data_IF_601366985267
#
_entry.id   IF_601366985267
#
_cell.length_a   1.000
_cell.length_b   1.000
_cell.length_c   1.000
_cell.angle_alpha   90.00
_cell.angle_beta   90.00
_cell.angle_gamma   90.00
#
_symmetry.space_group_name_H-M   'P 1'
#
loop_
_entity.id
_entity.type
_entity.pdbx_description
1 polymer ?
#
# COMPACT_ATOMS: atom_id res chain seq x y z
N UNK A 1 -68.77 0.22 -17.25
CA UNK A 1 -67.71 0.22 -17.98
C UNK A 1 -67.32 1.62 -17.86
N UNK A 2 -66.05 1.96 -16.74
CA UNK A 2 -65.77 3.25 -16.76
C UNK A 2 -64.91 3.85 -17.71
N UNK A 3 -65.29 4.63 -18.52
CA UNK A 3 -64.64 5.11 -19.48
C UNK A 3 -63.83 6.58 -18.94
N UNK A 4 -62.43 6.15 -18.30
CA UNK A 4 -61.41 6.87 -18.06
C UNK A 4 -61.88 7.88 -19.28
N UNK A 5 -62.08 9.63 -19.32
CA UNK A 5 -62.05 10.47 -19.74
C UNK A 5 -59.51 10.74 -19.76
N UNK A 6 -59.18 10.44 -20.74
CA UNK A 6 -57.73 10.56 -20.44
C UNK A 6 -58.02 12.16 -21.42
N UNK A 7 -57.96 12.54 -20.34
CA UNK A 7 -57.95 14.49 -20.55
C UNK A 7 -56.74 14.66 -21.20
N UNK A 8 -57.10 15.82 -22.00
CA UNK A 8 -55.84 16.41 -23.20
C UNK A 8 -54.80 16.76 -23.14
N UNK A 9 -55.01 17.04 -21.34
CA UNK A 9 -54.13 17.77 -20.98
C UNK A 9 -52.76 16.26 -20.59
N UNK A 10 -52.98 15.53 -20.14
CA UNK A 10 -51.76 13.94 -19.68
C UNK A 10 -51.45 13.45 -21.16
N UNK A 11 -51.65 13.96 -22.24
CA UNK A 11 -50.95 13.83 -23.55
C UNK A 11 -49.67 15.05 -23.47
N UNK A 12 -50.04 16.42 -23.62
CA UNK A 12 -49.00 17.18 -23.53
C UNK A 12 -47.88 16.97 -22.17
N UNK A 13 -48.65 16.99 -21.08
CA UNK A 13 -47.82 16.68 -19.82
C UNK A 13 -46.82 15.58 -19.84
N UNK A 14 -47.42 14.33 -20.39
CA UNK A 14 -46.28 13.08 -20.85
C UNK A 14 -45.04 13.52 -21.69
N UNK A 15 -44.86 13.85 -22.76
CA UNK A 15 -44.15 14.25 -23.67
C UNK A 15 -43.23 15.35 -23.32
N UNK A 16 -43.55 16.31 -22.67
CA UNK A 16 -42.86 17.64 -22.15
C UNK A 16 -42.15 16.77 -20.14
N UNK A 17 -42.60 15.98 -19.74
CA UNK A 17 -42.42 15.30 -18.49
C UNK A 17 -40.97 14.41 -18.73
N UNK A 18 -40.90 14.08 -19.73
CA UNK A 18 -40.09 12.84 -20.53
C UNK A 18 -38.89 14.13 -21.24
N UNK A 19 -39.04 14.83 -21.52
CA UNK A 19 -37.51 15.59 -21.91
C UNK A 19 -37.08 16.58 -20.90
N UNK A 20 -37.38 16.85 -20.16
CA UNK A 20 -36.86 17.72 -18.77
C UNK A 20 -35.89 16.50 -17.73
N UNK A 21 -37.09 15.03 -17.43
CA UNK A 21 -36.10 13.90 -16.80
C UNK A 21 -34.95 13.82 -17.77
N UNK A 22 -34.74 13.45 -19.24
CA UNK A 22 -34.23 13.21 -19.97
C UNK A 22 -32.64 14.26 -19.86
N UNK A 23 -33.26 16.02 -19.70
CA UNK A 23 -32.37 17.05 -19.58
C UNK A 23 -31.04 16.53 -17.95
N UNK A 24 -32.10 16.44 -17.18
CA UNK A 24 -31.78 16.56 -15.98
C UNK A 24 -30.56 15.41 -15.30
N UNK A 25 -31.27 14.41 -16.41
CA UNK A 25 -30.77 13.25 -16.14
C UNK A 25 -29.19 13.07 -16.65
N UNK A 26 -29.36 13.62 -17.93
CA UNK A 26 -28.33 13.86 -18.69
C UNK A 26 -26.90 14.84 -18.43
N UNK A 27 -27.55 16.02 -17.50
CA UNK A 27 -26.67 16.87 -16.89
C UNK A 27 -25.68 15.91 -15.48
N UNK A 28 -26.52 15.90 -15.11
CA UNK A 28 -25.98 15.23 -13.66
C UNK A 28 -25.50 13.91 -13.63
N UNK A 29 -26.17 13.11 -14.81
CA UNK A 29 -25.60 11.84 -15.15
C UNK A 29 -24.17 12.01 -15.74
N UNK A 30 -24.47 12.98 -16.75
CA UNK A 30 -23.67 13.09 -18.08
C UNK A 30 -21.93 14.02 -16.60
N UNK A 31 -22.83 15.17 -15.90
CA UNK A 31 -21.40 15.96 -15.06
C UNK A 31 -21.34 14.99 -14.09
N UNK A 32 -21.95 13.77 -13.65
CA UNK A 32 -21.37 12.82 -12.78
C UNK A 32 -20.11 11.58 -13.74
N UNK A 33 -20.73 11.28 -14.30
CA UNK A 33 -19.92 10.78 -15.35
C UNK A 33 -18.20 10.94 -16.03
N UNK A 34 -18.52 12.29 -16.34
CA UNK A 34 -17.24 12.85 -16.65
C UNK A 34 -16.36 13.45 -15.47
N UNK A 35 -17.03 13.70 -14.21
CA UNK A 35 -16.48 13.24 -12.90
C UNK A 35 -15.48 11.96 -12.50
N UNK A 36 -16.57 10.95 -12.89
CA UNK A 36 -16.30 9.48 -13.06
C UNK A 36 -15.09 8.76 -13.81
N UNK A 37 -15.56 8.99 -15.02
CA UNK A 37 -14.03 9.41 -16.46
C UNK A 37 -12.99 10.16 -16.11
N UNK A 38 -13.40 11.15 -15.58
CA UNK A 38 -11.53 11.98 -14.80
C UNK A 38 -11.17 11.57 -13.59
N UNK A 39 -11.87 10.73 -13.03
CA UNK A 39 -11.44 9.97 -11.73
C UNK A 39 -10.65 9.08 -12.33
N UNK A 40 -11.28 8.25 -13.10
CA UNK A 40 -10.99 6.48 -14.02
C UNK A 40 -9.84 6.95 -14.53
N UNK A 41 -9.80 7.83 -15.06
CA UNK A 41 -8.46 8.60 -16.28
C UNK A 41 -7.07 8.69 -15.21
N UNK A 42 -7.66 9.40 -14.27
CA UNK A 42 -6.64 9.68 -13.08
C UNK A 42 -5.94 8.72 -12.53
N UNK A 43 -6.32 7.60 -12.47
CA UNK A 43 -6.37 6.43 -11.45
C UNK A 43 -5.38 5.58 -13.03
N UNK A 44 -4.91 5.83 -13.87
CA UNK A 44 -4.49 5.39 -14.60
C UNK A 44 -3.21 6.13 -14.61
N UNK A 45 -2.79 7.27 -14.08
CA UNK A 45 -1.84 8.11 -13.86
C UNK A 45 -1.23 8.41 -12.91
N UNK A 46 -1.66 7.80 -11.54
CA UNK A 46 -1.00 7.37 -10.22
C UNK A 46 -0.12 6.22 -10.54
N UNK A 47 0.68 5.86 -9.46
CA UNK A 47 1.64 5.02 -9.26
C UNK A 47 1.30 3.75 -9.55
N UNK A 48 1.32 2.61 -10.57
CA UNK A 48 0.89 1.47 -10.88
C UNK A 48 -0.21 0.50 -9.37
N UNK A 49 -0.70 -0.24 -9.21
CA UNK A 49 -1.18 -1.43 -8.51
C UNK A 49 0.39 -1.74 -7.72
N UNK A 50 0.43 -2.01 -6.34
CA UNK A 50 1.33 -2.82 -6.26
C UNK A 50 1.31 -4.38 -6.82
N UNK A 51 2.80 -4.64 -7.19
CA UNK A 51 2.23 -5.99 -8.05
C UNK A 51 2.14 -7.15 -6.96
N UNK A 52 1.86 -8.04 -7.31
CA UNK A 52 1.33 -9.34 -6.39
C UNK A 52 2.33 -10.11 -6.76
N UNK A 53 3.00 -10.46 -7.21
CA UNK A 53 4.89 -11.12 -6.87
C UNK A 53 5.96 -10.17 -7.19
N UNK A 54 6.70 -10.29 -6.41
CA UNK A 54 8.11 -10.35 -6.29
C UNK A 54 9.02 -10.91 -5.45
N UNK A 55 10.10 -10.74 -6.32
CA UNK A 55 11.33 -11.83 -6.01
C UNK A 55 12.65 -11.87 -5.41
N UNK A 56 13.14 -12.18 -4.36
CA UNK A 56 13.61 -12.06 -3.36
C UNK A 56 14.89 -13.15 -3.78
N UNK A 57 16.32 -12.81 -4.14
CA UNK A 57 17.17 -13.64 -3.96
C UNK A 57 17.66 -13.81 -2.28
N UNK A 58 18.12 -14.86 -2.07
CA UNK A 58 18.42 -15.35 -0.62
C UNK A 58 19.87 -16.08 -0.19
N UNK A 59 20.01 -17.66 -0.62
CA UNK A 59 21.19 -17.99 -0.22
C UNK A 59 21.01 -19.74 -0.29
N UNK A 60 21.68 -20.66 -0.09
CA UNK A 60 21.46 -21.97 -0.15
C UNK A 60 20.22 -22.17 0.34
N UNK A 61 19.40 -23.30 0.10
CA UNK A 61 18.11 -23.80 0.84
C UNK A 61 18.24 -23.92 2.17
N UNK A 62 19.09 -24.67 2.90
CA UNK A 62 19.66 -25.11 3.93
C UNK A 62 20.19 -23.83 4.93
N UNK A 63 20.34 -22.80 4.69
CA UNK A 63 20.91 -21.14 4.86
C UNK A 63 20.11 -20.34 5.95
N UNK A 64 20.19 -19.99 6.66
CA UNK A 64 19.26 -19.07 7.34
C UNK A 64 18.98 -17.64 6.22
N UNK A 65 19.49 -17.49 5.50
CA UNK A 65 18.74 -16.80 4.69
C UNK A 65 17.57 -17.01 3.57
N UNK A 66 17.60 -18.09 3.26
CA UNK A 66 16.26 -18.98 2.60
C UNK A 66 15.07 -19.23 3.82
N UNK A 67 15.63 -20.22 5.12
CA UNK A 67 14.55 -19.93 5.77
C UNK A 67 13.89 -18.89 6.14
N UNK A 68 14.38 -17.92 6.44
CA UNK A 68 13.59 -16.27 7.00
C UNK A 68 12.79 -15.94 5.79
N UNK A 69 13.74 -15.98 4.23
CA UNK A 69 12.81 -15.28 3.45
C UNK A 69 11.15 -15.92 3.46
N UNK A 70 11.61 -17.64 3.43
CA UNK A 70 10.31 -18.58 3.77
C UNK A 70 9.30 -17.81 4.81
N UNK A 71 9.66 -17.48 5.40
CA UNK A 71 8.71 -16.75 6.83
C UNK A 71 7.86 -15.72 6.29
N UNK A 72 9.11 -14.83 5.34
CA UNK A 72 8.33 -13.91 4.68
C UNK A 72 7.48 -14.45 3.74
N UNK A 73 7.44 -15.44 3.02
CA UNK A 73 7.06 -15.29 2.11
C UNK A 73 5.49 -16.28 2.34
N UNK A 74 5.78 -16.74 3.27
CA UNK A 74 4.36 -16.93 4.35
C UNK A 74 3.26 -16.08 4.86
N UNK A 75 4.23 -14.95 5.45
CA UNK A 75 3.44 -14.05 5.60
C UNK A 75 3.06 -12.71 4.46
N UNK A 76 3.63 -13.11 3.77
CA UNK A 76 3.15 -11.66 2.52
C UNK A 76 2.08 -12.55 1.61
N UNK A 77 1.75 -13.84 1.77
CA UNK A 77 0.68 -14.71 0.91
C UNK A 77 -0.24 -14.65 1.90
N UNK A 78 -0.33 -14.21 3.00
CA UNK A 78 -1.59 -13.92 4.45
C UNK A 78 -2.38 -12.77 3.51
N UNK A 79 -1.41 -11.37 3.06
CA UNK A 79 -1.75 -10.41 2.05
C UNK A 79 -2.03 -10.42 0.76
N UNK A 80 -2.21 -11.59 0.18
CA UNK A 80 -2.40 -11.76 -1.01
C UNK A 80 -1.32 -11.50 -2.36
N UNK A 81 0.08 -11.46 -1.76
CA UNK A 81 1.49 -11.15 -2.56
C UNK A 81 2.15 -12.44 -2.25
N UNK A 82 2.43 -12.74 -3.89
CA UNK A 82 3.87 -14.25 -3.53
C UNK A 82 5.10 -13.20 -3.90
N UNK A 83 5.99 -13.83 -2.38
CA UNK A 83 7.04 -14.04 -3.05
C UNK A 83 7.86 -15.30 -3.32
N UNK A 84 8.26 -15.15 -4.64
CA UNK A 84 9.14 -16.26 -5.13
C UNK A 84 10.54 -15.97 -4.68
N UNK A 85 11.14 -17.15 -3.84
CA UNK A 85 11.75 -17.17 -3.75
C UNK A 85 13.30 -17.89 -4.46
N UNK A 86 14.49 -16.90 -4.76
CA UNK A 86 15.60 -17.80 -5.86
C UNK A 86 16.77 -17.67 -4.46
N UNK A 87 17.04 -19.26 -4.66
CA UNK A 87 18.25 -19.87 -4.24
C UNK A 87 19.67 -19.33 -4.74
N UNK A 88 20.63 -18.96 -3.80
CA UNK A 88 21.79 -18.32 -4.71
C UNK A 88 22.85 -19.22 -3.69
N UNK A 89 24.24 -18.82 -4.23
CA UNK A 89 25.44 -19.19 -3.49
C UNK A 89 25.39 -18.08 -2.71
N UNK A 90 25.03 -17.23 -2.26
CA UNK A 90 24.96 -16.17 -1.41
C UNK A 90 24.47 -14.35 -1.67
N UNK A 91 25.88 -13.84 -0.80
CA UNK A 91 25.94 -11.94 -0.85
C UNK A 91 25.97 -11.39 -2.25
N UNK A 92 27.36 -11.97 -2.56
CA UNK A 92 27.89 -11.40 -3.97
C UNK A 92 26.97 -12.19 -5.10
N UNK A 93 26.48 -13.44 -5.35
CA UNK A 93 25.56 -13.74 -5.98
C UNK A 93 24.23 -12.92 -5.97
N UNK A 94 23.72 -12.27 -4.78
CA UNK A 94 22.47 -11.62 -4.49
C UNK A 94 22.79 -10.11 -5.40
N UNK A 95 23.72 -9.89 -4.73
CA UNK A 95 24.44 -8.48 -5.52
C UNK A 95 24.23 -8.16 -6.53
N UNK A 96 24.97 -9.40 -7.76
CA UNK A 96 24.93 -9.09 -9.23
C UNK A 96 23.35 -9.86 -9.68
N UNK A 97 22.61 -10.28 -9.02
CA UNK A 97 21.30 -10.80 -9.50
C UNK A 97 20.64 -9.14 -9.29
N UNK A 98 20.54 -8.54 -8.46
CA UNK A 98 19.74 -7.28 -8.13
C UNK A 98 20.41 -6.23 -9.26
N UNK A 99 21.36 -6.18 -9.48
CA UNK A 99 21.67 -5.35 -10.93
C UNK A 99 21.80 -5.61 -12.22
N UNK A 100 21.86 -7.29 -12.51
CA UNK A 100 21.77 -7.30 -14.02
C UNK A 100 20.64 -8.13 -14.18
N UNK A 101 19.49 -8.82 -13.44
CA UNK A 101 18.31 -9.45 -13.48
C UNK A 101 16.89 -8.33 -12.70
N UNK A 102 16.41 -8.13 -13.85
CA UNK A 102 15.33 -7.35 -13.22
C UNK A 102 14.24 -7.31 -12.85
N UNK A 103 14.23 -9.23 -13.06
CA UNK A 103 13.16 -9.70 -12.12
C UNK A 103 13.18 -9.72 -10.76
N UNK A 104 14.56 -9.67 -9.77
CA UNK A 104 14.75 -9.68 -8.67
C UNK A 104 14.58 -8.19 -7.98
N UNK A 105 13.41 -8.12 -7.35
CA UNK A 105 13.29 -7.19 -6.48
C UNK A 105 14.31 -6.54 -5.34
N UNK A 106 14.43 -7.81 -4.39
CA UNK A 106 15.13 -7.91 -3.34
C UNK A 106 15.76 -9.20 -3.39
N UNK A 107 16.89 -8.43 -2.04
CA UNK A 107 17.91 -9.62 -1.27
C UNK A 107 18.39 -9.75 -0.33
N UNK A 108 18.49 -10.94 0.91
CA UNK A 108 19.09 -10.38 2.08
C UNK A 108 20.67 -10.56 1.66
N UNK A 109 21.24 -10.04 1.99
CA UNK A 109 23.12 -9.73 2.18
C UNK A 109 23.82 -9.61 2.97
N UNK A 110 24.63 -10.17 3.17
CA UNK A 110 25.87 -10.12 4.62
C UNK A 110 26.64 -7.99 4.52
N UNK A 111 25.93 -7.52 5.25
CA UNK A 111 27.19 -6.44 5.57
C UNK A 111 28.41 -6.50 5.28
N UNK A 112 28.80 -5.93 4.54
CA UNK A 112 31.02 -5.44 4.19
C UNK A 112 31.06 -6.19 3.24
N UNK A 113 30.06 -7.26 2.44
CA UNK A 113 30.35 -7.96 1.17
C UNK A 113 29.66 -7.27 -0.09
N UNK A 114 29.49 -6.16 -0.02
CA UNK A 114 28.94 -5.02 -1.56
C UNK A 114 30.37 -4.96 -2.04
N UNK A 115 30.40 -5.49 -3.30
CA UNK A 115 31.84 -5.13 -4.23
C UNK A 115 31.41 -3.34 -4.55
N UNK A 116 33.05 -3.31 -4.49
CA UNK A 116 33.15 -1.39 -4.97
C UNK A 116 32.21 -1.01 -6.17
N UNK A 117 32.06 -1.64 -6.74
CA UNK A 117 31.08 -1.43 -8.27
C UNK A 117 29.32 -1.23 -7.83
N UNK A 118 29.17 -2.25 -6.69
CA UNK A 118 27.75 -2.08 -6.42
C UNK A 118 27.71 -1.34 -5.30
N UNK A 119 28.79 -0.27 -4.14
CA UNK A 119 28.56 0.42 -3.39
C UNK A 119 28.46 1.91 -4.13
N UNK A 120 28.30 2.05 -5.36
CA UNK A 120 28.72 3.21 -5.82
C UNK A 120 27.49 3.01 -6.86
N UNK A 121 26.93 1.92 -6.81
CA UNK A 121 25.20 2.10 -7.61
C UNK A 121 23.90 2.98 -7.13
N UNK A 122 23.55 3.55 -7.72
CA UNK A 122 22.35 4.28 -7.06
C UNK A 122 21.04 3.99 -6.84
N UNK A 123 20.98 2.48 -7.79
CA UNK A 123 19.76 2.17 -7.66
C UNK A 123 19.35 0.23 -6.34
N UNK A 124 20.28 0.49 -5.68
CA UNK A 124 20.22 -0.52 -4.39
C UNK A 124 19.91 0.27 -3.51
N UNK A 125 18.97 0.14 -2.56
CA UNK A 125 18.65 0.72 -1.13
C UNK A 125 18.17 -0.45 -0.15
N UNK A 126 18.58 0.38 1.45
CA UNK A 126 18.64 -0.83 2.59
C UNK A 126 17.34 -0.41 3.07
N UNK A 127 16.39 -1.44 3.09
CA UNK A 127 15.17 -1.84 3.92
C UNK A 127 15.82 -1.74 5.18
N UNK A 128 16.11 -2.67 6.02
CA UNK A 128 16.61 -2.81 7.09
C UNK A 128 18.03 -3.80 7.77
N UNK A 129 18.63 -3.45 8.32
CA UNK A 129 19.47 -4.88 9.20
C UNK A 129 18.54 -5.58 9.87
N UNK A 130 18.65 -7.02 9.50
CA UNK A 130 17.28 -8.01 10.37
C UNK A 130 18.39 -8.76 11.52
N UNK A 131 19.40 -9.38 11.12
CA UNK A 131 20.20 -9.97 12.43
C UNK A 131 21.46 -9.74 12.05
N UNK A 132 22.22 -10.27 13.43
CA UNK A 132 23.82 -10.30 13.67
C UNK A 132 24.20 -11.92 13.32
N UNK A 133 25.33 -11.86 12.09
CA UNK A 133 26.19 -12.68 11.98
C UNK A 133 27.20 -12.68 12.59
N UNK A 134 27.44 -13.14 13.92
CA UNK A 134 28.92 -13.69 14.05
C UNK A 134 29.66 -14.32 13.61
N UNK A 135 31.28 -13.71 13.62
CA UNK A 135 32.37 -14.17 13.38
C UNK A 135 33.04 -15.09 14.12
N UNK A 136 32.67 -16.47 13.74
CA UNK A 136 32.92 -17.45 14.40
C UNK A 136 34.63 -17.94 14.26
N UNK A 137 35.43 -17.99 15.39
CA UNK A 137 36.67 -18.53 15.03
C UNK A 137 37.32 -19.63 15.68
N UNK A 138 37.30 -21.11 15.46
CA UNK A 138 37.13 -22.28 16.40
C UNK A 138 38.31 -22.31 16.05
N UNK A 139 38.87 -22.80 17.31
CA UNK A 139 40.60 -23.76 16.46
C UNK A 139 41.08 -24.96 17.35
N UNK A 140 42.03 -25.63 17.15
CA UNK A 140 42.44 -26.47 17.70
C UNK A 140 43.66 -26.26 18.87
N UNK A 141 43.49 -26.80 20.37
CA UNK A 141 44.70 -26.52 20.50
C UNK A 141 44.41 -26.19 22.59
N UNK A 142 44.93 -26.06 23.51
CA UNK A 142 44.88 -25.82 24.60
C UNK A 142 45.18 -24.42 24.85
N UNK A 143 46.18 -23.40 24.04
CA UNK A 143 46.77 -22.41 24.07
C UNK A 143 45.09 -21.55 23.94
N UNK A 144 45.44 -20.36 24.86
CA UNK A 144 43.95 -19.17 24.64
C UNK A 144 44.41 -17.94 23.75
N UNK A 145 43.88 -18.09 22.34
CA UNK A 145 44.23 -16.57 21.69
C UNK A 145 43.04 -16.15 21.80
N UNK A 146 43.61 -14.84 21.96
CA UNK A 146 42.69 -13.74 22.28
C UNK A 146 42.94 -12.44 20.81
N UNK A 147 43.49 -12.86 19.99
CA UNK A 147 43.66 -12.44 18.74
C UNK A 147 43.68 -13.41 17.77
N UNK A 148 43.59 -12.82 16.70
CA UNK A 148 44.05 -13.81 15.15
C UNK A 148 45.38 -13.76 14.97
N UNK A 149 46.20 -12.76 15.35
CA UNK A 149 47.74 -13.17 15.47
C UNK A 149 47.92 -14.31 15.67
N UNK A 150 47.62 -15.02 16.91
CA UNK A 150 47.67 -16.27 17.14
C UNK A 150 47.61 -17.40 16.05
N UNK A 151 47.29 -17.11 15.26
CA UNK A 151 46.44 -18.09 13.61
C UNK A 151 48.10 -17.82 12.64
N UNK A 152 48.86 -17.32 13.02
CA UNK A 152 50.40 -17.56 12.56
C UNK A 152 50.91 -18.76 12.60
N UNK A 153 51.43 -18.94 11.22
CA UNK A 153 51.87 -20.81 10.48
C UNK A 153 50.71 -21.70 11.01
N UNK A 154 49.56 -21.45 10.94
CA UNK A 154 48.44 -22.72 10.90
C UNK A 154 47.76 -22.39 9.66
N UNK A 155 46.94 -24.23 9.18
CA UNK A 155 46.04 -24.03 8.64
C UNK A 155 44.44 -23.78 8.59
N UNK A 156 44.33 -22.21 8.00
CA UNK A 156 43.18 -22.12 8.53
C UNK A 156 42.02 -22.48 7.49
N UNK A 157 40.91 -23.03 7.27
CA UNK A 157 39.44 -22.87 6.49
C UNK A 157 38.85 -21.91 6.66
N UNK A 158 38.78 -20.79 5.61
CA UNK A 158 38.71 -19.66 5.13
C UNK A 158 37.11 -19.36 5.00
N UNK A 159 36.43 -20.91 4.22
CA UNK A 159 35.10 -20.31 3.62
C UNK A 159 35.14 -20.78 2.41
N UNK A 160 33.90 -21.11 1.62
CA UNK A 160 33.82 -21.25 0.53
C UNK A 160 34.84 -20.50 -0.97
N UNK A 161 34.98 -20.21 -1.19
CA UNK A 161 35.49 -19.47 -2.73
C UNK A 161 34.24 -18.52 -2.82
N UNK A 162 34.59 -17.35 -2.78
CA UNK A 162 33.08 -16.56 -3.09
C UNK A 162 32.12 -16.06 -2.15
N UNK A 163 32.52 -17.21 -1.06
CA UNK A 163 31.34 -16.82 0.04
C UNK A 163 31.69 -15.94 1.30
N UNK A 164 30.33 -15.29 2.08
CA UNK A 164 30.43 -14.26 2.95
C UNK A 164 31.09 -15.04 3.80
N UNK A 165 31.84 -16.13 4.07
CA UNK A 165 33.07 -16.28 5.24
C UNK A 165 34.33 -16.20 4.76
N UNK A 166 34.16 -16.36 3.47
CA UNK A 166 35.41 -16.20 2.83
C UNK A 166 36.32 -14.76 2.57
N UNK A 167 35.43 -13.93 2.05
CA UNK A 167 35.32 -12.39 2.10
C UNK A 167 35.57 -11.70 3.18
N UNK A 168 34.71 -12.26 4.47
CA UNK A 168 35.40 -12.35 6.41
C UNK A 168 36.45 -12.46 6.61
N UNK A 169 36.86 -13.50 6.50
CA UNK A 169 38.11 -14.35 7.22
C UNK A 169 39.83 -13.46 6.14
N UNK A 170 39.05 -13.23 5.24
CA UNK A 170 40.52 -12.98 4.01
C UNK A 170 40.69 -10.89 4.88
N UNK A 171 39.04 -10.62 4.54
CA UNK A 171 39.73 -9.45 5.44
C UNK A 171 40.24 -9.30 6.97
N UNK A 172 39.77 -9.76 7.84
CA UNK A 172 40.33 -9.93 9.01
C UNK A 172 41.46 -10.45 9.44
N UNK A 173 42.12 -11.10 8.29
CA UNK A 173 43.53 -11.79 8.55
C UNK A 173 43.90 -11.01 8.02
N UNK A 174 44.00 -10.67 6.86
CA UNK A 174 44.39 -9.56 6.40
C UNK A 174 45.03 -8.08 7.11
N UNK A 175 43.95 -7.61 7.97
CA UNK A 175 44.16 -6.16 8.65
C UNK A 175 44.96 -6.81 10.32
N UNK A 176 45.54 -8.46 10.07
CA UNK A 176 46.03 -8.45 11.14
C UNK A 176 47.27 -9.18 10.52
N UNK A 177 47.95 -8.77 9.32
CA UNK A 177 49.12 -9.21 8.49
C UNK A 177 49.33 -10.82 8.54
N UNK A 178 48.02 -11.18 8.51
CA UNK A 178 48.26 -12.84 8.79
C UNK A 178 47.89 -13.52 6.96
N UNK A 179 49.07 -13.99 6.22
CA UNK A 179 48.82 -14.29 4.90
C UNK A 179 50.15 -15.08 4.54
N UNK A 180 50.35 -15.66 3.23
CA UNK A 180 51.31 -16.71 3.52
C UNK A 180 52.36 -16.31 3.18
N UNK A 181 52.58 -14.82 3.64
CA UNK A 181 53.90 -14.19 4.03
C UNK A 181 54.43 -15.10 5.60
N UNK A 182 53.36 -14.90 6.80
CA UNK A 182 53.30 -15.32 8.17
C UNK A 182 53.51 -16.65 8.34
N UNK A 183 53.12 -17.64 7.29
CA UNK A 183 53.40 -19.05 7.31
C UNK A 183 52.02 -19.91 7.61
N UNK A 184 51.14 -18.94 7.05
CA UNK A 184 49.83 -19.02 7.31
C UNK A 184 49.15 -20.18 5.85
N UNK A 185 48.28 -20.72 5.84
CA UNK A 185 48.28 -21.22 4.49
C UNK A 185 46.36 -21.58 5.04
N UNK A 186 46.01 -21.25 3.52
CA UNK A 186 44.63 -21.13 3.44
C UNK A 186 43.76 -21.90 2.46
N UNK A 187 42.41 -22.80 3.25
CA UNK A 187 41.72 -23.54 3.20
C UNK A 187 40.41 -23.32 2.56
N UNK A 188 39.96 -23.12 1.21
CA UNK A 188 38.65 -22.66 1.20
C UNK A 188 37.93 -24.15 1.11
N UNK A 189 37.63 -24.20 2.15
CA UNK A 189 36.37 -25.16 2.69
C UNK A 189 35.32 -24.37 3.89
N UNK A 190 34.75 -24.65 4.02
CA UNK A 190 33.17 -23.76 4.64
C UNK A 190 32.05 -25.22 5.17
N UNK A 191 31.57 -24.69 6.16
CA UNK A 191 29.89 -25.44 6.48
C UNK A 191 30.53 -26.78 7.22
N UNK A 192 29.96 -27.70 7.19
CA UNK A 192 29.82 -29.22 7.62
C UNK A 192 31.47 -29.46 7.22
N UNK A 193 31.83 -29.13 5.91
CA UNK A 193 33.28 -29.88 6.08
C UNK A 193 34.54 -29.15 6.77
N UNK A 194 34.37 -28.13 6.57
CA UNK A 194 35.32 -27.03 7.36
C UNK A 194 35.58 -27.89 8.97
N UNK A 195 33.97 -28.01 9.70
CA UNK A 195 34.21 -28.35 10.56
C UNK A 195 34.50 -29.98 11.08
N UNK A 196 34.60 -30.94 9.85
CA UNK A 196 35.07 -32.04 10.12
C UNK A 196 36.64 -31.99 9.73
N UNK A 197 37.54 -31.25 8.67
CA UNK A 197 38.51 -30.98 8.51
C UNK A 197 39.33 -30.04 9.90
N UNK A 198 38.65 -29.73 10.64
CA UNK A 198 38.97 -28.84 12.56
C UNK A 198 38.98 -30.06 13.37
N UNK A 199 37.94 -31.21 12.94
CA UNK A 199 37.62 -31.86 14.10
C UNK A 199 39.12 -33.24 13.59
N UNK A 200 39.05 -33.38 12.31
CA UNK A 200 40.22 -34.73 12.01
C UNK A 200 41.31 -33.82 12.22
N UNK A 201 42.13 -32.20 12.77
CA UNK A 201 43.51 -31.90 12.42
C UNK A 201 43.74 -31.58 11.05
N UNK A 202 42.95 -31.70 9.74
CA UNK A 202 43.52 -31.04 8.62
C UNK A 202 43.56 -29.55 8.22
N UNK A 203 42.88 -28.86 9.30
CA UNK A 203 43.00 -27.62 9.66
C UNK A 203 43.18 -27.53 11.17
N UNK A 204 43.41 -26.04 11.18
CA UNK A 204 43.84 -25.85 12.73
C UNK A 204 43.12 -24.85 13.23
N UNK A 205 42.75 -23.86 12.38
CA UNK A 205 41.38 -23.43 12.77
C UNK A 205 40.30 -23.61 11.39
N UNK A 206 39.00 -23.07 11.82
CA UNK A 206 38.01 -22.46 10.91
C UNK A 206 37.14 -21.10 11.24
N UNK A 207 36.92 -20.11 10.14
CA UNK A 207 35.93 -19.39 10.26
C UNK A 207 34.71 -20.00 10.09
N UNK A 208 33.85 -19.16 10.99
CA UNK A 208 32.03 -19.39 10.51
C UNK A 208 31.84 -18.00 10.73
N UNK A 209 30.69 -17.50 9.67
CA UNK A 209 30.12 -16.74 9.81
C UNK A 209 28.61 -16.60 9.66
N UNK A 210 27.88 -16.46 10.71
CA UNK A 210 26.12 -17.45 10.76
C UNK A 210 25.75 -17.25 12.51
N UNK A 211 24.51 -17.65 12.48
CA UNK A 211 23.38 -17.44 13.44
C UNK A 211 24.28 -18.46 14.80
N UNK A 212 24.22 -17.68 15.51
CA UNK A 212 24.51 -18.26 16.76
C UNK A 212 23.42 -19.83 17.37
N UNK A 213 22.58 -19.35 16.20
CA UNK A 213 21.45 -20.53 16.44
C UNK A 213 21.63 -21.84 15.74
N UNK A 214 22.91 -21.64 14.98
CA UNK A 214 23.15 -22.57 13.60
C UNK A 214 23.56 -24.33 14.52
N UNK A 215 23.01 -25.37 14.23
CA UNK A 215 23.33 -26.58 14.45
C UNK A 215 24.67 -26.63 14.44
N UNK A 216 25.68 -26.34 13.28
CA UNK A 216 26.63 -26.52 13.19
C UNK A 216 27.65 -25.66 14.36
N UNK A 217 27.27 -24.30 14.81
CA UNK A 217 27.64 -24.09 15.96
C UNK A 217 27.75 -24.40 16.85
N UNK A 218 26.23 -25.52 17.34
CA UNK A 218 26.35 -26.44 19.03
C UNK A 218 27.21 -27.15 19.02
N UNK A 219 27.13 -27.74 17.61
CA UNK A 219 28.11 -29.05 17.93
C UNK A 219 29.67 -28.36 17.53
N UNK A 220 30.38 -27.99 17.32
CA UNK A 220 31.27 -26.93 17.46
C UNK A 220 31.95 -27.15 18.82
N UNK A 221 30.93 -26.16 19.38
CA UNK A 221 30.99 -25.69 21.00
C UNK A 221 31.26 -26.82 21.82
N UNK A 222 30.30 -28.15 20.88
CA UNK A 222 30.34 -29.37 22.34
C UNK A 222 31.54 -30.23 22.15
N UNK A 223 32.95 -30.34 21.00
CA UNK A 223 33.58 -30.48 21.00
C UNK A 223 35.12 -30.15 22.21
N UNK A 224 35.52 -31.40 22.71
CA UNK A 224 36.48 -30.79 23.87
C UNK A 224 37.81 -30.48 23.32
N UNK A 225 38.43 -30.60 22.01
CA UNK A 225 39.68 -30.44 21.43
C UNK A 225 39.61 -28.73 20.78
N UNK A 226 38.51 -28.36 20.82
CA UNK A 226 38.09 -27.30 20.07
C UNK A 226 37.62 -25.79 20.79
N UNK A 227 38.26 -24.88 20.86
CA UNK A 227 38.15 -23.74 21.63
C UNK A 227 37.64 -22.43 20.60
N UNK A 228 37.06 -21.74 21.09
CA UNK A 228 36.22 -20.56 20.65
C UNK A 228 37.43 -19.02 20.61
N UNK A 229 38.00 -18.63 19.66
CA UNK A 229 38.61 -17.50 19.67
C UNK A 229 37.88 -16.26 20.60
N UNK A 230 37.99 -14.95 21.08
CA UNK A 230 37.69 -14.05 21.60
C UNK A 230 38.90 -13.13 20.97
N UNK A 231 37.82 -12.24 20.38
CA UNK A 231 38.40 -10.59 19.79
C UNK A 231 38.35 -9.60 20.89
N UNK A 232 39.47 -9.56 21.66
CA UNK A 232 39.76 -8.63 22.65
C UNK A 232 39.98 -7.07 21.81
N UNK A 233 40.08 -6.72 20.65
CA UNK A 233 40.10 -5.62 19.83
C UNK A 233 38.96 -5.50 19.10
N UNK A 234 37.59 -6.48 19.23
CA UNK A 234 36.27 -6.14 18.93
C UNK A 234 35.96 -4.77 18.23
N UNK A 235 35.85 -3.84 19.61
CA UNK A 235 35.58 -2.44 19.04
C UNK A 235 36.37 -1.63 18.23
N UNK A 236 37.47 -2.11 17.94
CA UNK A 236 38.41 -1.33 17.18
C UNK A 236 38.03 -1.89 15.42
N UNK A 237 37.80 -2.94 15.38
CA UNK A 237 37.24 -3.69 13.79
C UNK A 237 35.63 -2.78 13.82
N UNK A 238 34.53 -2.35 14.98
CA UNK A 238 34.08 -2.23 14.88
C UNK A 238 33.50 -0.99 14.17
N UNK A 239 34.66 0.05 14.64
CA UNK A 239 34.98 1.85 14.24
C UNK A 239 36.02 1.69 12.85
N UNK A 240 36.85 0.58 12.77
CA UNK A 240 37.20 0.38 11.35
C UNK A 240 36.24 0.44 10.31
N UNK A 241 35.41 -0.24 10.15
CA UNK A 241 34.22 -1.15 9.67
C UNK A 241 33.05 -1.34 10.30
N UNK A 242 32.08 0.19 9.34
CA UNK A 242 31.05 0.68 10.01
C UNK A 242 30.01 -0.90 9.36
N UNK A 243 29.76 -1.82 9.29
CA UNK A 243 29.31 -3.12 8.52
C UNK A 243 29.36 -3.68 10.02
N UNK A 244 30.14 -3.81 10.61
CA UNK A 244 30.83 -4.44 12.29
C UNK A 244 30.12 -3.95 12.88
N UNK A 245 29.79 -4.65 14.24
CA UNK A 245 29.43 -4.28 15.07
C UNK A 245 30.36 -5.28 16.16
N UNK A 246 30.44 -4.81 17.57
CA UNK A 246 30.67 -5.37 18.84
C UNK A 246 29.71 -6.41 19.27
N UNK A 247 29.77 -7.50 19.52
CA UNK A 247 28.78 -8.28 20.63
C UNK A 247 29.67 -8.98 21.20
N UNK A 248 28.75 -9.37 22.37
CA UNK A 248 29.37 -10.63 23.66
C UNK A 248 28.31 -11.32 23.74
N UNK A 249 29.13 -12.64 23.81
CA UNK A 249 28.57 -13.80 24.04
C UNK A 249 28.85 -14.07 25.61
N UNK A 250 27.82 -13.36 26.22
CA UNK A 250 27.59 -14.31 27.96
C UNK A 250 27.97 -15.13 28.53
N UNK A 251 28.79 -15.26 29.26
CA UNK A 251 28.95 -16.50 29.80
C UNK A 251 27.94 -17.59 30.23
N UNK A 252 27.48 -18.81 29.65
CA UNK A 252 26.71 -19.81 30.05
C UNK A 252 25.21 -19.68 28.87
N UNK A 253 24.88 -18.52 28.45
CA UNK A 253 24.37 -18.09 27.40
C UNK A 253 23.71 -19.38 26.11
N UNK A 254 24.75 -19.91 25.60
CA UNK A 254 24.49 -21.26 24.79
C UNK A 254 24.03 -22.69 25.63
N UNK A 255 24.63 -22.92 26.63
CA UNK A 255 24.23 -23.77 27.60
C UNK A 255 24.43 -23.48 29.39
N UNK A 256 23.77 -23.40 29.79
CA UNK A 256 23.07 -22.32 30.92
C UNK A 256 23.99 -24.24 32.18
N UNK A 257 23.88 -25.40 31.51
CA UNK A 257 24.14 -26.32 32.34
C UNK A 257 25.42 -26.58 32.14
N UNK A 258 25.89 -26.83 31.34
CA UNK A 258 27.76 -26.77 30.77
C UNK A 258 28.32 -25.26 31.22
N UNK A 259 27.57 -24.34 31.28
CA UNK A 259 28.35 -23.62 31.37
C UNK A 259 29.13 -23.00 30.20
N UNK A 260 28.57 -22.47 29.33
CA UNK A 260 29.25 -22.40 27.37
C UNK A 260 28.60 -21.12 27.68
N UNK A 261 29.06 -20.31 27.18
CA UNK A 261 30.76 -20.48 27.15
C UNK A 261 31.41 -20.52 28.46
N UNK A 262 32.33 -20.62 28.80
CA UNK A 262 32.95 -20.89 30.14
C UNK A 262 32.98 -19.08 30.72
N UNK A 263 33.38 -18.13 29.98
CA UNK A 263 33.36 -16.67 30.09
C UNK A 263 33.15 -16.05 29.41
N UNK A 264 32.67 -14.67 29.20
CA UNK A 264 32.22 -14.11 28.36
C UNK A 264 33.29 -14.14 27.10
N UNK A 265 32.61 -14.30 25.77
CA UNK A 265 33.58 -13.87 24.78
C UNK A 265 33.10 -13.35 23.69
N UNK A 266 34.18 -11.80 23.77
CA UNK A 266 34.09 -10.65 22.39
C UNK A 266 34.16 -11.50 21.30
N UNK A 267 33.12 -11.28 20.33
CA UNK A 267 33.01 -11.69 18.96
C UNK A 267 32.45 -10.10 18.37
N UNK A 268 33.24 -10.24 16.80
CA UNK A 268 32.65 -9.28 16.15
C UNK A 268 31.45 -10.11 14.98
N UNK A 269 30.06 -8.86 14.57
CA UNK A 269 29.40 -9.19 14.17
C UNK A 269 28.88 -8.50 12.80
N UNK A 270 28.55 -9.22 11.37
CA UNK A 270 28.56 -8.23 10.19
C UNK A 270 26.55 -8.27 10.92
N UNK A 271 25.40 -7.51 10.18
CA UNK A 271 24.95 -7.59 10.33
C UNK A 271 24.10 -7.83 8.55
N UNK A 272 23.29 -9.10 8.81
CA UNK A 272 22.30 -9.49 7.32
C UNK A 272 21.36 -8.44 7.11
N UNK A 273 21.43 -7.51 6.06
CA UNK A 273 20.74 -6.50 5.38
C UNK A 273 19.28 -6.65 4.29
N UNK A 274 18.34 -6.32 4.82
CA UNK A 274 17.41 -6.84 3.32
C UNK A 274 17.50 -5.12 2.87
N UNK A 275 18.10 -5.46 1.46
CA UNK A 275 18.20 -4.77 0.78
C UNK A 275 17.42 -4.67 -0.61
N UNK A 276 16.55 -3.63 -1.27
CA UNK A 276 16.02 -3.85 -2.51
C UNK A 276 16.43 -2.73 -3.60
N UNK A 277 15.81 -3.01 -4.43
CA UNK A 277 16.31 -2.46 -5.92
C UNK A 277 15.12 -0.96 -6.02
N UNK A 278 15.51 0.19 -6.68
CA UNK A 278 14.72 1.01 -6.23
C UNK A 278 13.34 1.03 -6.94
N UNK A 279 13.37 -0.16 -8.11
CA UNK A 279 12.61 -0.14 -8.74
C UNK A 279 11.03 -0.73 -8.23
N UNK A 280 11.68 -1.09 -6.98
CA UNK A 280 10.21 -2.33 -5.81
C UNK A 280 9.44 -1.05 -5.28
N UNK A 281 8.32 -1.91 -5.51
CA UNK A 281 6.99 -0.94 -5.30
C UNK A 281 7.05 -0.43 -3.23
N UNK A 282 6.84 1.00 -3.28
CA UNK A 282 6.99 1.74 -1.95
C UNK A 282 5.80 1.50 -0.60
N UNK A 283 4.40 1.08 -1.85
CA UNK A 283 3.64 0.47 -0.37
C UNK A 283 3.62 -1.56 -0.42
N UNK A 284 5.04 -2.22 -0.24
CA UNK A 284 5.59 -2.95 -0.29
C UNK A 284 6.44 -2.95 1.10
N UNK A 285 7.17 -2.20 1.13
CA UNK A 285 8.23 -1.87 1.88
C UNK A 285 8.16 -2.12 3.62
N UNK A 286 6.72 -1.43 4.20
CA UNK A 286 6.38 -1.17 5.01
C UNK A 286 5.31 -3.02 5.50
N UNK A 287 4.81 -3.20 4.60
CA UNK A 287 4.88 -4.75 4.94
C UNK A 287 5.77 -5.81 4.59
N UNK A 288 7.19 -5.45 3.69
CA UNK A 288 7.91 -6.60 4.01
C UNK A 288 8.42 -6.41 5.90
N UNK A 289 8.96 -4.86 6.14
CA UNK A 289 9.46 -5.07 7.27
C UNK A 289 8.42 -5.28 8.12
N UNK A 290 7.40 -5.18 8.03
CA UNK A 290 6.45 -6.55 9.20
C UNK A 290 6.53 -7.48 9.21
N UNK A 291 7.02 -8.30 8.03
CA UNK A 291 7.08 -9.39 8.40
C UNK A 291 8.65 -10.03 8.86
N UNK A 292 10.02 -9.49 8.35
CA UNK A 292 10.75 -9.30 8.70
C UNK A 292 10.82 -9.23 10.43
N UNK A 293 10.00 -7.83 11.26
CA UNK A 293 9.71 -7.81 12.67
C UNK A 293 9.56 -8.87 13.20
N UNK A 294 8.52 -9.51 12.53
CA UNK A 294 7.41 -10.50 12.95
C UNK A 294 8.62 -12.00 13.21
N UNK A 295 9.39 -11.98 12.47
CA UNK A 295 9.99 -13.22 12.08
C UNK A 295 11.20 -12.92 12.88
N UNK A 296 12.17 -12.36 13.09
CA UNK A 296 13.27 -11.99 13.72
C UNK A 296 12.45 -11.74 15.14
N UNK A 297 11.97 -11.07 15.42
CA UNK A 297 11.54 -10.92 17.22
C UNK A 297 11.02 -12.18 17.69
N UNK A 298 10.58 -13.09 17.10
CA UNK A 298 10.37 -14.57 17.70
C UNK A 298 11.44 -15.53 18.33
N UNK A 299 12.46 -14.94 16.99
CA UNK A 299 14.10 -16.19 17.19
C UNK A 299 14.75 -15.44 18.63
N UNK A 300 14.22 -14.28 19.14
CA UNK A 300 15.21 -13.81 20.28
C UNK A 300 16.75 -14.29 19.99
N UNK A 301 17.36 -13.26 19.78
CA UNK A 301 18.50 -13.12 19.46
C UNK A 301 19.47 -12.81 20.69
N UNK A 302 20.52 -14.03 20.99
CA UNK A 302 21.10 -14.20 21.74
C UNK A 302 21.84 -13.78 22.17
N UNK A 303 22.64 -12.62 21.29
CA UNK A 303 23.90 -11.78 21.25
C UNK A 303 22.78 -10.35 21.65
N UNK A 304 21.91 -9.79 21.02
CA UNK A 304 21.17 -8.46 21.66
C UNK A 304 20.15 -8.63 21.28
N UNK A 305 19.25 -8.65 22.58
CA UNK A 305 17.40 -8.64 23.04
C UNK A 305 16.67 -7.27 21.94
N UNK A 306 16.07 -7.56 21.20
CA UNK A 306 15.30 -6.12 21.27
C UNK A 306 15.98 -5.33 20.52
N UNK A 307 17.06 -5.16 19.50
CA UNK A 307 17.70 -4.44 18.77
C UNK A 307 17.92 -4.44 17.45
N UNK A 308 17.02 -5.26 16.71
CA UNK A 308 16.98 -6.05 15.68
C UNK A 308 15.57 -6.18 14.86
N UNK A 309 14.93 -5.95 13.94
CA UNK A 309 15.21 -5.69 12.89
C UNK A 309 15.69 -4.10 12.94
N UNK A 310 16.24 -3.09 12.30
CA UNK A 310 16.77 -1.27 12.50
C UNK A 310 17.24 -1.10 11.34
N UNK A 311 17.38 -0.03 11.46
CA UNK A 311 18.37 1.25 10.80
C UNK A 311 19.73 1.53 10.71
N UNK A 312 20.00 0.87 12.16
CA UNK A 312 21.62 0.88 12.40
C UNK A 312 22.25 -0.69 11.21
N UNK A 313 23.35 -0.07 11.00
CA UNK A 313 24.29 -1.79 10.47
C UNK A 313 24.32 -1.33 8.84
N UNK A 314 23.21 -0.82 8.34
CA UNK A 314 22.77 -0.89 6.97
C UNK A 314 24.19 -0.50 6.04
N UNK A 315 24.13 -0.78 4.91
CA UNK A 315 25.41 -0.38 4.06
C UNK A 315 24.92 0.35 2.76
N UNK A 316 23.73 0.58 2.38
CA UNK A 316 23.28 1.21 1.80
C UNK A 316 22.60 2.61 2.18
N UNK A 317 22.15 3.52 1.33
CA UNK A 317 21.10 4.48 1.79
C UNK A 317 19.68 4.30 2.13
N UNK A 318 19.01 4.18 3.26
CA UNK A 318 17.75 3.62 3.85
C UNK A 318 16.89 4.32 2.81
N UNK A 319 15.67 3.30 2.34
CA UNK A 319 14.62 3.21 1.32
C UNK A 319 13.86 4.50 2.43
N UNK A 320 13.11 5.71 1.61
CA UNK A 320 12.46 6.61 2.51
C UNK A 320 11.45 5.85 3.03
N UNK A 321 10.64 5.25 2.20
CA UNK A 321 9.34 4.11 3.18
C UNK A 321 10.27 3.28 4.42
N UNK A 322 10.99 2.49 4.42
CA UNK A 322 11.98 1.86 5.48
C UNK A 322 11.99 3.22 5.97
N UNK A 323 12.32 4.22 6.28
CA UNK A 323 12.75 5.07 7.59
C UNK A 323 11.72 5.70 8.40
N UNK A 324 10.74 5.72 7.03
CA UNK A 324 9.11 6.21 8.03
C UNK A 324 8.67 5.27 8.60
N UNK A 325 8.79 4.31 8.37
CA UNK A 325 8.22 2.59 9.29
C UNK A 325 9.13 2.69 10.55
N UNK A 326 10.09 2.68 10.44
CA UNK A 326 11.13 3.01 12.33
C UNK A 326 10.98 3.68 12.87
N UNK A 327 10.48 5.27 12.37
CA UNK A 327 10.48 6.33 12.92
C UNK A 327 9.20 6.66 13.36
N UNK A 328 7.66 6.23 12.50
CA UNK A 328 6.54 6.45 12.66
C UNK A 328 6.03 4.94 13.11
N UNK A 329 5.97 4.04 12.77
CA UNK A 329 5.31 2.97 12.29
C UNK A 329 5.00 2.51 11.33
N UNK A 330 4.35 1.44 11.25
CA UNK A 330 3.46 1.23 10.37
C UNK A 330 2.16 1.93 9.57
N UNK A 331 1.86 2.33 8.15
CA UNK A 331 1.05 3.38 7.68
C UNK A 331 -0.18 3.29 8.55
N UNK A 332 -1.05 4.21 9.13
CA UNK A 332 -1.93 4.45 9.80
C UNK A 332 -3.10 3.30 8.88
N UNK A 333 -3.68 3.65 7.84
CA UNK A 333 -4.33 2.48 6.95
C UNK A 333 -4.23 1.18 7.06
N UNK A 334 -3.18 0.95 7.05
CA UNK A 334 -2.22 -0.73 7.19
C UNK A 334 -2.40 -1.53 8.39
N UNK A 335 -2.44 -0.50 9.32
CA UNK A 335 -2.96 -0.93 10.89
C UNK A 335 -4.23 -1.44 11.08
N UNK A 336 -5.14 -0.94 10.39
CA UNK A 336 -6.93 -1.53 10.20
C UNK A 336 -7.40 -2.05 9.37
N UNK A 337 -6.90 -1.81 8.49
CA UNK A 337 -7.19 -2.47 6.90
C UNK A 337 -6.67 -3.70 5.82
N UNK A 338 -7.28 -4.94 5.47
CA UNK A 338 -6.30 -4.95 4.48
C UNK A 338 -5.27 -4.32 3.53
N UNK A 339 -4.42 -5.03 2.96
CA UNK A 339 -3.51 -3.98 2.67
C UNK A 339 -3.73 -3.67 1.09
N UNK A 340 -4.81 -4.54 0.54
CA UNK A 340 -4.89 -3.33 -0.72
C UNK A 340 -6.25 -2.63 -0.28
N UNK A 341 -6.50 -2.47 0.20
CA UNK A 341 -7.79 -1.79 0.56
C UNK A 341 -6.83 -0.20 1.10
N UNK A 342 -5.80 -0.34 1.86
CA UNK A 342 -5.10 0.66 2.79
C UNK A 342 -4.36 1.13 1.53
N UNK A 343 -3.48 0.43 0.53
CA UNK A 343 -2.97 0.79 -1.02
C UNK A 343 -3.63 1.33 -1.48
N UNK A 344 -4.84 1.24 -2.03
CA UNK A 344 -6.10 1.63 -2.82
C UNK A 344 -6.54 3.56 -1.91
N UNK A 345 -6.78 3.09 -0.75
CA UNK A 345 -6.73 4.35 0.11
C UNK A 345 -5.81 5.20 -0.13
N UNK A 346 -4.63 5.02 0.00
CA UNK A 346 -3.27 5.59 0.38
C UNK A 346 -2.98 6.55 -0.87
N UNK A 347 -3.04 5.88 -1.99
CA UNK A 347 -3.14 6.05 -3.22
C UNK A 347 -3.93 7.34 -4.39
N UNK A 348 -5.41 6.81 -3.44
CA UNK A 348 -6.46 7.87 -4.22
C UNK A 348 -6.59 8.81 -3.15
N UNK A 349 -5.67 8.95 -2.24
CA UNK A 349 -5.43 10.45 -1.43
C UNK A 349 -5.25 11.53 -2.26
N UNK A 350 -4.17 11.43 -3.12
CA UNK A 350 -3.61 12.25 -4.11
C UNK A 350 -5.16 12.89 -5.20
N UNK A 351 -6.22 12.06 -5.41
CA UNK A 351 -7.14 12.20 -6.02
C UNK A 351 -8.15 12.67 -5.68
N UNK A 352 -8.09 13.13 -4.28
CA UNK A 352 -9.23 13.77 -3.55
C UNK A 352 -9.04 15.18 -3.53
N UNK A 353 -7.87 16.12 -3.84
CA UNK A 353 -8.24 17.61 -4.41
C UNK A 353 -8.61 17.90 -5.27
N UNK A 354 -8.12 16.88 -7.00
CA UNK A 354 -8.82 17.07 -8.03
C UNK A 354 -10.05 16.72 -8.04
N UNK A 355 -10.69 15.49 -7.58
CA UNK A 355 -12.02 14.77 -7.14
C UNK A 355 -12.66 16.56 -6.94
N UNK A 356 -12.61 16.73 -5.52
CA UNK A 356 -13.37 17.60 -4.85
C UNK A 356 -13.09 19.53 -5.69
N UNK A 357 -12.71 19.73 -6.30
CA UNK A 357 -12.21 20.80 -7.37
C UNK A 357 -13.32 20.60 -8.56
N UNK A 358 -13.67 19.23 -8.75
CA UNK A 358 -14.55 19.06 -9.82
C UNK A 358 -16.08 19.06 -9.42
N UNK A 359 -16.04 18.31 -8.25
CA UNK A 359 -17.48 18.09 -7.49
C UNK A 359 -17.76 19.61 -7.48
N UNK A 360 -16.95 20.70 -6.73
CA UNK A 360 -17.47 22.07 -6.15
C UNK A 360 -18.57 22.98 -7.38
N UNK A 361 -18.28 22.73 -8.93
CA UNK A 361 -18.98 23.55 -9.53
C UNK A 361 -20.63 22.75 -9.80
N UNK A 362 -20.39 21.42 -9.89
CA UNK A 362 -21.79 20.28 -9.62
C UNK A 362 -22.71 21.08 -8.47
N UNK A 363 -21.90 20.76 -7.72
CA UNK A 363 -22.80 21.52 -6.27
C UNK A 363 -23.52 23.02 -6.27
N UNK A 364 -22.53 23.64 -7.20
CA UNK A 364 -23.15 25.37 -6.98
C UNK A 364 -23.87 25.19 -8.51
N UNK A 365 -24.34 23.84 -9.36
CA UNK A 365 -25.30 23.95 -10.32
C UNK A 365 -26.10 23.71 -9.97
N UNK A 366 -26.22 22.65 -8.65
CA UNK A 366 -27.09 22.08 -8.23
C UNK A 366 -28.80 22.83 -7.75
N UNK A 367 -28.81 24.09 -7.07
CA UNK A 367 -29.98 25.12 -6.53
C UNK A 367 -30.63 25.31 -7.69
N UNK A 368 -29.86 26.24 -8.40
CA UNK A 368 -30.74 27.24 -10.00
C UNK A 368 -31.15 25.96 -10.70
N UNK A 369 -30.49 24.35 -10.64
CA UNK A 369 -31.60 23.64 -11.75
C UNK A 369 -32.86 23.31 -11.05
N UNK A 370 -32.38 23.07 -9.40
CA UNK A 370 -34.11 22.60 -8.71
C UNK A 370 -35.08 23.83 -8.75
N UNK A 371 -34.22 24.90 -8.54
CA UNK A 371 -35.27 26.40 -8.92
C UNK A 371 -35.78 26.18 -10.28
N UNK A 372 -35.40 26.08 -11.18
CA UNK A 372 -35.98 25.98 -12.43
C UNK A 372 -36.53 24.85 -12.67
N UNK A 373 -36.44 23.37 -12.23
CA UNK A 373 -37.10 22.47 -12.50
C UNK A 373 -38.76 22.65 -11.73
N UNK A 374 -38.83 23.16 -10.74
CA UNK A 374 -40.44 23.51 -10.07
C UNK A 374 -40.78 24.76 -10.60
N UNK A 375 -40.22 25.50 -11.01
CA UNK A 375 -40.45 26.80 -11.63
C UNK A 375 -41.44 26.67 -13.30
N UNK A 376 -40.66 25.91 -13.74
CA UNK A 376 -41.51 25.21 -15.42
C UNK A 376 -42.84 24.23 -15.02
N UNK A 377 -42.96 23.23 -13.87
CA UNK A 377 -43.63 22.93 -13.47
C UNK A 377 -44.73 23.98 -13.17
N UNK A 378 -44.98 25.13 -12.46
CA UNK A 378 -45.71 25.89 -12.51
C UNK A 378 -46.26 26.90 -13.45
N UNK A 379 -45.03 27.27 -14.54
CA UNK A 379 -44.98 27.86 -15.94
C UNK A 379 -46.21 27.43 -16.61
N UNK A 380 -46.30 26.18 -16.40
CA UNK A 380 -46.93 25.00 -18.07
C UNK A 380 -48.33 25.40 -17.53
N UNK A 381 -48.97 25.51 -16.82
CA UNK A 381 -50.36 25.73 -15.92
C UNK A 381 -50.81 27.56 -16.24
N UNK A 382 -49.58 27.91 -16.46
CA UNK A 382 -49.42 29.68 -16.70
C UNK A 382 -50.08 29.56 -18.29
N UNK A 383 -48.96 28.81 -19.02
CA UNK A 383 -49.23 29.14 -20.52
C UNK A 383 -50.64 28.23 -20.96
N UNK A 384 -51.62 27.43 -19.99
CA UNK A 384 -52.53 26.74 -20.60
C UNK A 384 -53.59 27.78 -20.08
N UNK A 385 -53.39 28.46 -19.16
CA UNK A 385 -54.76 29.57 -18.40
C UNK A 385 -54.65 30.84 -19.53
N UNK A 386 -53.12 31.05 -19.93
CA UNK A 386 -52.93 32.44 -20.99
C UNK A 386 -53.55 32.08 -22.45
N UNK A 387 -53.79 30.83 -22.96
CA UNK A 387 -54.31 30.46 -23.93
C UNK A 387 -55.74 30.60 -24.04
N UNK A 388 -56.73 30.81 -22.88
CA UNK A 388 -57.89 30.40 -22.51
C UNK A 388 -58.43 31.83 -22.37
N UNK A 389 -56.99 32.94 -21.73
CA UNK A 389 -57.67 34.36 -21.81
C UNK A 389 -57.20 34.82 -23.23
N UNK A 390 -56.65 34.49 -23.90
CA UNK A 390 -56.66 35.12 -25.73
C UNK A 390 -57.66 34.55 -25.86
N UNK A 391 -58.15 33.39 -25.79
CA UNK A 391 -59.71 33.19 -26.93
C UNK A 391 -60.73 33.32 -26.07
N UNK A 392 -61.04 34.11 -25.01
CA UNK A 392 -62.04 34.98 -24.20
C UNK A 392 -61.83 36.53 -24.56
N UNK A 393 -60.36 36.82 -24.91
CA UNK A 393 -60.48 38.38 -25.92
C UNK A 393 -60.70 38.32 -27.07
N UNK A 394 -60.97 37.39 -27.98
CA UNK A 394 -61.41 36.99 -29.49
C UNK A 394 -62.55 36.85 -29.62
N UNK A 395 -63.42 37.38 -28.88
CA UNK A 395 -65.13 36.82 -28.99
C UNK A 395 -65.30 34.99 -29.53
N UNK A 396 -64.44 34.26 -28.81
CA UNK A 396 -64.79 32.84 -28.72
C UNK A 396 -66.53 32.01 -28.64
N UNK A 397 -66.03 31.39 -29.29
CA UNK A 397 -67.82 29.88 -30.10
C UNK A 397 -68.31 29.82 -28.35
N UNK A 398 -69.93 29.99 -27.98
CA UNK A 398 -70.16 29.22 -26.87
C UNK A 398 -69.57 27.39 -26.67
N UNK A 399 -69.52 26.70 -27.59
CA UNK A 399 -68.96 25.47 -27.58
C UNK A 399 -67.75 25.12 -26.99
N UNK A 400 -65.95 26.48 -27.53
CA UNK A 400 -65.24 26.69 -27.13
C UNK A 400 -65.22 27.38 -25.56
N UNK A 401 -66.16 28.00 -25.41
CA UNK A 401 -65.90 28.53 -23.29
C UNK A 401 -66.56 27.55 -22.65
N UNK A 402 -67.47 26.40 -23.04
CA UNK A 402 -67.43 25.51 -22.06
C UNK A 402 -66.67 24.28 -21.76
N UNK A 403 -65.71 24.44 -23.30
CA UNK A 403 -64.82 23.34 -23.47
C UNK A 403 -63.78 23.87 -22.56
N UNK A 404 -63.48 25.39 -22.16
CA UNK A 404 -62.66 26.11 -21.25
C UNK A 404 -62.88 26.00 -20.03
N UNK A 405 -64.25 26.07 -20.09
CA UNK A 405 -65.09 26.01 -18.00
C UNK A 405 -64.34 24.59 -17.71
N UNK A 406 -64.85 23.68 -18.57
CA UNK A 406 -64.77 22.35 -18.06
C UNK A 406 -62.95 21.95 -18.35
N UNK A 407 -61.76 22.73 -18.71
CA UNK A 407 -60.58 22.63 -18.24
C UNK A 407 -60.29 23.34 -17.57
N UNK A 408 -60.67 24.37 -17.27
CA UNK A 408 -60.19 25.01 -15.77
C UNK A 408 -60.71 24.09 -14.14
N UNK A 409 -62.20 23.93 -14.67
CA UNK A 409 -62.20 23.11 -13.38
C UNK A 409 -61.46 21.30 -13.27
N UNK A 410 -61.17 21.09 -14.30
CA UNK A 410 -60.06 19.93 -14.14
C UNK A 410 -58.91 20.31 -13.81
N UNK A 411 -58.49 21.42 -13.82
CA UNK A 411 -57.24 22.16 -13.77
C UNK A 411 -57.08 22.50 -12.15
N UNK A 412 -58.41 22.93 -11.86
CA UNK A 412 -58.26 23.00 -10.04
C UNK A 412 -58.40 21.83 -9.62
N UNK A 413 -58.52 20.76 -9.73
CA UNK A 413 -59.13 19.31 -9.06
C UNK A 413 -57.71 18.47 -9.18
N UNK A 414 -56.72 19.03 -10.16
CA UNK A 414 -55.51 18.63 -10.67
C UNK A 414 -54.09 19.27 -9.68
N UNK A 415 -54.76 20.18 -9.49
CA UNK A 415 -53.82 21.34 -8.85
C UNK A 415 -54.65 21.16 -6.90
N UNK A 416 -55.23 20.73 -6.75
CA UNK A 416 -55.32 20.24 -5.34
C UNK A 416 -54.65 18.71 -5.12
N UNK A 417 -54.91 18.20 -5.62
CA UNK A 417 -53.75 16.74 -5.78
C UNK A 417 -52.22 16.85 -5.71
N UNK A 418 -51.95 17.97 -6.41
CA UNK A 418 -50.30 18.74 -6.26
C UNK A 418 -49.67 19.32 -5.00
N UNK A 419 -50.47 18.07 -3.87
CA UNK A 419 -50.01 18.69 -2.51
C UNK A 419 -48.21 19.23 -1.76
N UNK A 420 -47.67 18.91 -3.30
CA UNK A 420 -46.09 18.47 -2.70
C UNK A 420 -45.45 19.37 -3.02
N UNK A 421 -45.39 20.76 -3.61
CA UNK A 421 -44.95 21.78 -3.78
C UNK A 421 -44.05 22.42 -2.68
N UNK A 422 -42.47 22.69 -2.68
CA UNK A 422 -42.02 22.91 -1.41
C UNK A 422 -42.02 24.36 -0.95
N UNK A 423 -42.20 24.38 0.67
CA UNK A 423 -42.03 25.60 0.86
C UNK A 423 -41.79 26.96 0.30
N UNK A 424 -40.70 27.44 -0.45
CA UNK A 424 -39.97 28.20 -0.95
C UNK A 424 -40.60 28.60 -2.14
N UNK A 425 -41.31 27.90 -3.17
CA UNK A 425 -42.25 28.10 -4.05
C UNK A 425 -43.28 28.49 -3.87
N UNK A 426 -44.41 27.88 -2.62
CA UNK A 426 -45.60 28.05 -2.36
C UNK A 426 -46.43 29.56 -2.94
N UNK A 427 -45.55 30.80 -3.13
CA UNK A 427 -45.76 31.80 -3.45
C UNK A 427 -46.45 32.05 -4.63
N UNK A 428 -45.68 31.58 -5.79
CA UNK A 428 -45.58 31.13 -7.07
C UNK A 428 -46.87 30.02 -7.20
N UNK A 429 -47.02 29.02 -6.30
CA UNK A 429 -48.25 28.37 -6.83
C UNK A 429 -49.61 28.67 -6.15
N UNK A 430 -49.86 29.54 -5.04
CA UNK A 430 -50.71 29.88 -4.52
C UNK A 430 -51.19 31.00 -5.75
N UNK A 431 -50.31 32.16 -5.99
CA UNK A 431 -50.59 33.20 -7.47
C UNK A 431 -51.31 32.35 -8.55
N UNK A 432 -50.90 31.34 -8.93
CA UNK A 432 -51.27 30.41 -10.26
C UNK A 432 -52.86 30.17 -9.85
N UNK A 433 -53.00 29.44 -8.45
CA UNK A 433 -54.63 29.10 -8.10
C UNK A 433 -55.27 30.18 -8.01
N UNK A 434 -54.87 31.27 -7.91
CA UNK A 434 -55.55 32.84 -7.57
C UNK A 434 -55.70 33.01 -9.19
N UNK A 435 -54.99 33.11 -9.85
CA UNK A 435 -55.28 33.56 -11.48
C UNK A 435 -56.22 32.10 -12.01
N UNK A 436 -55.95 31.24 -11.58
CA UNK A 436 -57.37 30.07 -11.96
C UNK A 436 -58.80 30.34 -11.73
N UNK A 437 -58.90 30.56 -10.78
CA UNK A 437 -60.40 30.80 -10.18
C UNK A 437 -60.76 32.75 -10.75
N UNK A 438 -59.55 33.12 -10.94
CA UNK A 438 -60.35 34.71 -11.58
C UNK A 438 -60.76 34.23 -12.85
N UNK A 439 -59.76 33.76 -13.98
CA UNK A 439 -60.31 33.51 -15.01
C UNK A 439 -61.48 32.32 -14.94
N UNK A 440 -61.35 31.76 -14.26
CA UNK A 440 -62.93 30.58 -14.21
C UNK A 440 -64.05 31.66 -14.17
N UNK A 441 -64.25 32.76 -13.14
CA UNK A 441 -65.23 33.42 -12.56
C UNK A 441 -65.43 34.42 -13.93
N UNK A 442 -64.58 34.78 -14.75
CA UNK A 442 -64.85 35.51 -16.28
C UNK A 442 -65.00 34.62 -17.21
N UNK A 443 -64.79 33.39 -17.46
CA UNK A 443 -65.48 32.02 -18.15
C UNK A 443 -67.28 32.00 -17.93
N UNK A 444 -67.30 31.93 -16.74
CA UNK A 444 -68.58 31.62 -16.30
C UNK A 444 -69.20 32.99 -16.12
N UNK A 445 -68.84 34.32 -15.88
CA UNK A 445 -69.41 35.42 -15.86
C UNK A 445 -70.38 35.22 -17.41
N UNK A 446 -68.89 35.67 -18.88
CA UNK A 446 -69.43 35.60 -20.38
C UNK A 446 -70.38 34.27 -20.61
N UNK A 447 -70.13 33.31 -19.88
CA UNK A 447 -71.46 32.22 -20.29
C UNK A 447 -72.78 32.74 -19.85
N UNK A 448 -72.71 33.03 -18.70
CA UNK A 448 -74.06 33.45 -17.81
C UNK A 448 -74.69 34.85 -19.11
N UNK A 449 -73.76 35.83 -19.22
CA UNK A 449 -74.14 36.92 -19.84
C UNK A 449 -75.02 36.40 -21.40
N UNK A 450 -74.25 35.57 -22.21
CA UNK A 450 -74.70 34.54 -23.36
C UNK A 450 -75.72 34.13 -23.29
N UNK A 451 -76.14 33.21 -21.73
CA UNK A 451 -77.35 32.29 -21.81
C UNK A 451 -78.72 33.29 -21.61
N UNK A 452 -78.54 34.92 -20.87
CA UNK A 452 -79.24 36.01 -20.35
C UNK A 452 -79.45 36.57 -21.90
N UNK A 453 -79.32 36.43 -23.10
CA UNK A 453 -79.22 36.87 -24.27
C UNK A 453 -80.39 36.26 -25.07
N UNK A 454 -80.59 34.91 -24.74
CA UNK A 454 -81.85 34.45 -25.88
C UNK A 454 -83.32 34.71 -25.05
N UNK A 455 -83.87 35.51 -25.75
CA UNK A 455 -85.19 35.83 -25.23
C UNK A 455 -86.01 34.66 -25.07
N UNK A 456 -86.96 34.08 -24.92
CA UNK A 456 -88.27 33.40 -24.33
C UNK A 456 -89.21 34.06 -25.39
N UNK A 457 -89.33 33.62 -26.98
CA UNK A 457 -90.84 33.65 -27.56
C UNK A 457 -91.42 32.69 -27.83
N UNK A 458 -91.93 32.04 -26.63
CA UNK A 458 -93.72 31.57 -26.88
C UNK A 458 -94.21 32.35 -26.89
N UNK A 459 -95.08 32.85 -27.93
CA UNK A 459 -96.21 33.11 -28.04
C UNK A 459 -97.07 33.12 -29.56
#
# INVERSE_FOLDING_TARGET
MSLRHDSLLNKHFRETRGQVRGLLLKIWGGGFLVVLIGFALAWFFIQPAPPRTIVMATGSQEGAYFQFAKDYADFLRNQGIELELRPTAGSLQNYQLLQSDPQVDLAIVQGGTAPDDVRGASDIESLASLYFEPVWVFYRGDETYSDLRGLRDKRIAIGRVDSGTDSMAMLLLGENGIDASSGATFVHVGGLDAMRQLKLGQVDAAFFVTSPHSKLIRELIGMENVRLLSFDRHAAYARRHPFLTSVTLERGVIDLQRDFPRSDVLLIAPAANLVATSALHDALIPLLLRAANETHRRDGSLLQRGRLPSTEFVEFPLNESARMYFDDGPPFLQKYLPFWIASAVDRGKILLLPALTLLLPLFRVAPPLYRWRIRSRIYRWYEILRGIESDLRSQADDDTLQKHATTLSAMEGELDELRSVPLAYMQEFYNLRLHVEFVERRVKRVLRDTESKTPSEDE
#
